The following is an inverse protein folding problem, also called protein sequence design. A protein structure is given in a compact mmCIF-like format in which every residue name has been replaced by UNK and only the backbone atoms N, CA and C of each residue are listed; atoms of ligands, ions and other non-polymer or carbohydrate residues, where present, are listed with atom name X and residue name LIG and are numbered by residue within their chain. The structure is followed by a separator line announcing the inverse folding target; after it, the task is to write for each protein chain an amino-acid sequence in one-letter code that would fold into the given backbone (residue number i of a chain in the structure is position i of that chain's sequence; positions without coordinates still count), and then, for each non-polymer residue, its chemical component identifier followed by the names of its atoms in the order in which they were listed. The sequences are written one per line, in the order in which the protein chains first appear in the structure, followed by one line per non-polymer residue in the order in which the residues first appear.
data_IF_210540173238
#
_entry.id   IF_210540173238
#
_cell.length_a   1.000
_cell.length_b   1.000
_cell.length_c   1.000
_cell.angle_alpha   90.00
_cell.angle_beta   90.00
_cell.angle_gamma   90.00
#
_symmetry.space_group_name_H-M   'P 1'
#
loop_
_entity.id
_entity.type
_entity.pdbx_description
1 polymer ?
#
# COMPACT_ATOMS: atom_id res chain seq x y z
N UNK A 1 93.30 -9.84 5.16
CA UNK A 1 92.90 -8.82 5.73
C UNK A 1 91.73 -8.19 5.30
N UNK A 2 91.02 -8.45 6.40
CA UNK A 2 89.73 -8.28 6.41
C UNK A 2 88.96 -7.28 4.64
N UNK A 3 87.36 -7.64 4.33
CA UNK A 3 86.07 -7.50 5.47
C UNK A 3 85.09 -7.54 3.93
N UNK A 4 84.08 -8.89 4.37
CA UNK A 4 82.87 -8.25 4.16
C UNK A 4 82.52 -6.94 3.26
N UNK A 5 81.32 -7.30 1.98
CA UNK A 5 79.70 -7.61 2.94
C UNK A 5 78.91 -8.35 1.43
N UNK A 6 77.83 -8.53 1.96
CA UNK A 6 76.66 -9.72 1.64
C UNK A 6 75.83 -8.75 0.97
N UNK A 7 75.19 -9.29 -0.34
CA UNK A 7 73.35 -8.89 -0.10
C UNK A 7 72.96 -9.40 -1.23
N UNK A 8 72.05 -10.73 -1.57
CA UNK A 8 71.07 -11.06 -1.01
C UNK A 8 70.21 -10.81 -2.81
N UNK A 9 69.86 -12.04 -3.55
CA UNK A 9 69.12 -12.50 -3.37
C UNK A 9 67.87 -12.54 -4.78
N UNK A 10 68.04 -13.69 -5.42
CA UNK A 10 66.64 -13.75 -6.76
C UNK A 10 65.50 -13.22 -6.25
N UNK A 11 64.58 -12.82 -7.01
CA UNK A 11 63.15 -13.13 -7.32
C UNK A 11 62.92 -12.99 -8.65
N UNK A 12 62.65 -14.39 -9.30
CA UNK A 12 61.23 -14.14 -10.67
C UNK A 12 60.16 -13.60 -10.65
N UNK A 13 59.74 -12.71 -11.15
CA UNK A 13 58.46 -12.55 -11.62
C UNK A 13 57.45 -13.26 -12.71
N UNK A 14 56.54 -14.05 -11.69
CA UNK A 14 55.48 -15.12 -12.73
C UNK A 14 54.55 -14.12 -12.53
N UNK A 15 54.17 -14.49 -14.10
CA UNK A 15 53.28 -14.03 -14.90
C UNK A 15 52.07 -14.55 -13.93
N UNK A 16 50.75 -13.41 -13.74
CA UNK A 16 49.66 -13.55 -13.52
C UNK A 16 48.55 -12.81 -14.61
N UNK A 17 48.32 -14.05 -15.49
CA UNK A 17 47.11 -13.83 -16.23
C UNK A 17 45.42 -13.69 -15.32
N UNK A 18 45.15 -11.96 -15.41
CA UNK A 18 43.65 -11.31 -14.87
C UNK A 18 42.69 -11.61 -15.54
N UNK A 19 42.07 -12.97 -15.47
CA UNK A 19 40.29 -12.75 -16.10
C UNK A 19 39.79 -12.11 -15.72
N UNK A 20 38.65 -11.03 -15.33
CA UNK A 20 37.81 -10.21 -14.84
C UNK A 20 36.94 -11.05 -14.88
N UNK A 21 37.08 -10.84 -13.24
CA UNK A 21 35.28 -11.24 -12.85
C UNK A 21 34.17 -10.47 -13.37
N UNK A 22 33.60 -11.13 -13.95
CA UNK A 22 32.16 -10.51 -14.06
C UNK A 22 31.08 -10.69 -12.94
N UNK A 23 31.13 -9.84 -12.01
CA UNK A 23 30.29 -9.68 -11.06
C UNK A 23 29.09 -9.44 -11.76
N UNK A 24 27.79 -10.38 -11.83
CA UNK A 24 27.03 -10.21 -12.19
C UNK A 24 26.22 -9.78 -10.79
N UNK A 25 25.51 -8.52 -10.88
CA UNK A 25 25.09 -7.67 -9.98
C UNK A 25 23.49 -8.71 -10.21
N UNK A 26 23.06 -9.40 -8.73
CA UNK A 26 21.68 -10.52 -8.84
C UNK A 26 20.91 -8.91 -8.14
N UNK A 27 20.18 -8.22 -9.17
CA UNK A 27 19.03 -7.48 -8.51
C UNK A 27 18.11 -8.63 -7.92
N UNK A 28 18.13 -7.64 -7.17
CA UNK A 28 16.73 -8.13 -6.10
C UNK A 28 15.31 -8.17 -6.83
N UNK A 29 14.88 -9.42 -6.84
CA UNK A 29 13.80 -9.12 -7.45
C UNK A 29 12.96 -8.44 -6.73
N UNK A 30 12.33 -7.63 -7.30
CA UNK A 30 11.43 -6.46 -6.77
C UNK A 30 10.16 -7.52 -6.26
N UNK A 31 9.64 -7.08 -5.50
CA UNK A 31 8.28 -8.35 -4.94
C UNK A 31 6.98 -7.22 -5.89
N UNK A 32 6.02 -8.43 -6.44
CA UNK A 32 5.37 -7.68 -7.35
C UNK A 32 4.50 -7.30 -6.26
N UNK A 33 3.80 -6.21 -6.71
CA UNK A 33 2.85 -5.19 -5.56
C UNK A 33 1.28 -6.28 -5.95
N UNK A 34 1.14 -7.00 -4.86
CA UNK A 34 -0.17 -7.62 -4.49
C UNK A 34 -1.46 -6.40 -4.61
N UNK A 35 -2.33 -5.99 -5.49
CA UNK A 35 -3.44 -5.20 -5.19
C UNK A 35 -4.82 -5.53 -5.14
N UNK A 36 -5.65 -5.00 -4.59
CA UNK A 36 -7.01 -5.58 -4.06
C UNK A 36 -8.05 -4.23 -4.64
N UNK A 37 -8.95 -4.53 -5.08
CA UNK A 37 -10.20 -3.25 -4.89
C UNK A 37 -11.82 -3.84 -4.76
N UNK A 38 -12.02 -2.94 -4.29
CA UNK A 38 -13.59 -2.94 -4.07
C UNK A 38 -14.20 -1.86 -4.28
N UNK A 39 -15.68 -1.80 -5.12
CA UNK A 39 -16.58 -0.83 -5.08
C UNK A 39 -18.01 -1.14 -4.49
N UNK A 40 -18.11 -0.62 -3.49
CA UNK A 40 -19.40 -0.40 -2.70
C UNK A 40 -20.36 0.86 -3.39
N UNK A 41 -21.78 0.42 -3.90
CA UNK A 41 -22.68 1.77 -3.95
C UNK A 41 -23.10 1.33 -5.78
N UNK A 42 -23.67 3.00 -6.17
CA UNK A 42 -24.34 3.48 -5.56
C UNK A 42 -25.11 3.36 -4.04
N UNK A 43 -25.36 3.87 -2.60
CA UNK A 43 -26.72 3.97 -2.04
C UNK A 43 -27.29 5.13 -1.79
N UNK A 44 -28.04 5.34 -1.68
CA UNK A 44 -28.95 5.84 -1.95
C UNK A 44 -28.90 6.90 -0.47
N UNK A 45 -28.95 7.92 -0.21
CA UNK A 45 -29.10 8.43 0.89
C UNK A 45 -30.56 9.19 0.93
N UNK A 46 -31.02 8.84 2.65
CA UNK A 46 -32.33 9.22 2.99
C UNK A 46 -32.39 10.58 2.89
N UNK A 47 -31.58 11.99 2.62
CA UNK A 47 -31.98 13.36 2.57
C UNK A 47 -30.43 13.41 1.57
N UNK A 48 -30.17 15.34 1.32
CA UNK A 48 -29.47 15.70 1.09
C UNK A 48 -28.43 15.75 2.57
N UNK A 49 -27.32 15.31 2.50
CA UNK A 49 -26.97 15.52 3.81
C UNK A 49 -25.16 15.14 3.99
N UNK A 50 -24.51 16.26 4.17
CA UNK A 50 -22.76 16.04 4.41
C UNK A 50 -22.70 14.38 4.64
N UNK A 51 -21.52 13.42 4.25
CA UNK A 51 -20.72 12.74 4.17
C UNK A 51 -19.85 12.81 4.88
N UNK A 52 -18.89 11.61 6.00
CA UNK A 52 -17.65 11.88 6.14
C UNK A 52 -17.21 10.98 5.81
N UNK A 53 -15.84 10.96 5.25
CA UNK A 53 -15.21 9.43 4.44
C UNK A 53 -14.04 9.39 5.27
N UNK A 54 -13.98 8.06 5.58
CA UNK A 54 -12.87 8.05 6.69
C UNK A 54 -11.72 6.65 6.22
N UNK A 55 -10.48 6.25 6.54
CA UNK A 55 -9.42 5.45 6.25
C UNK A 55 -9.35 5.64 7.59
N UNK A 56 -9.62 4.49 8.47
CA UNK A 56 -9.21 4.53 9.95
C UNK A 56 -9.51 5.77 11.00
N UNK A 57 -8.76 6.59 11.15
CA UNK A 57 -8.65 7.83 12.06
C UNK A 57 -8.55 9.13 10.82
N UNK A 58 -8.46 9.18 9.97
CA UNK A 58 -8.17 9.72 8.83
C UNK A 58 -9.75 10.06 7.95
N UNK A 59 -10.08 11.37 8.70
CA UNK A 59 -11.29 11.63 7.84
C UNK A 59 -11.57 12.73 6.98
N UNK A 60 -12.08 12.63 5.80
CA UNK A 60 -12.16 14.14 5.12
C UNK A 60 -13.50 14.27 5.21
N UNK A 61 -14.07 15.12 4.74
CA UNK A 61 -15.64 15.87 4.90
C UNK A 61 -15.68 15.80 2.85
N UNK A 62 -16.89 15.27 2.88
CA UNK A 62 -17.01 15.42 1.66
C UNK A 62 -18.39 16.31 1.85
N UNK A 63 -18.78 16.81 0.30
CA UNK A 63 -19.72 17.43 0.25
C UNK A 63 -21.37 16.88 0.14
N UNK A 64 -22.44 17.37 0.79
CA UNK A 64 -23.90 16.87 0.87
C UNK A 64 -23.92 15.96 -0.79
N UNK A 65 -24.54 15.01 -0.33
CA UNK A 65 -24.68 14.06 -1.17
C UNK A 65 -26.07 13.26 -1.01
N UNK A 66 -26.89 12.72 -2.52
CA UNK A 66 -27.86 12.09 -2.60
C UNK A 66 -27.62 10.55 -2.28
N UNK A 67 -26.37 10.38 -2.92
CA UNK A 67 -26.20 8.58 -3.12
C UNK A 67 -24.77 9.00 -3.47
N UNK A 68 -23.49 7.59 -2.44
CA UNK A 68 -22.74 7.61 -2.87
C UNK A 68 -22.10 6.12 -3.44
N UNK A 69 -21.16 5.94 -3.42
CA UNK A 69 -20.11 4.95 -4.56
C UNK A 69 -18.60 4.99 -3.64
N UNK A 70 -18.24 4.04 -2.67
CA UNK A 70 -17.35 3.99 -2.38
C UNK A 70 -16.13 2.65 -3.23
N UNK A 71 -15.04 3.57 -3.63
CA UNK A 71 -14.00 2.45 -4.02
C UNK A 71 -12.69 2.39 -3.31
N UNK A 72 -12.53 1.27 -2.67
CA UNK A 72 -11.40 0.89 -2.06
C UNK A 72 -10.43 0.58 -2.59
N UNK A 73 -9.06 0.73 -2.72
CA UNK A 73 -8.16 0.19 -3.22
C UNK A 73 -6.75 0.07 -2.76
N UNK A 74 -6.34 -1.17 -2.16
CA UNK A 74 -5.45 -1.68 -1.08
C UNK A 74 -4.68 -2.49 -1.94
N UNK A 75 -3.33 -1.93 -1.79
CA UNK A 75 -2.14 -2.32 -2.03
C UNK A 75 -0.62 -2.84 -1.14
N UNK A 76 -0.49 -3.73 -1.41
CA UNK A 76 1.05 -4.63 -0.49
C UNK A 76 1.95 -5.27 -1.63
N UNK A 77 3.10 -5.22 -0.59
CA UNK A 77 4.16 -5.52 -1.32
C UNK A 77 4.85 -6.96 -0.79
N UNK A 78 3.60 -7.14 0.19
CA UNK A 78 4.11 -8.48 1.18
C UNK A 78 3.65 -9.87 -0.18
N UNK A 79 4.92 -10.23 -0.69
CA UNK A 79 4.78 -12.26 -1.40
C UNK A 79 3.59 -12.79 -1.05
N UNK A 80 2.85 -13.49 -1.40
CA UNK A 80 2.00 -14.91 -1.52
C UNK A 80 1.05 -14.96 -0.72
N UNK A 81 0.48 -13.25 -0.15
CA UNK A 81 -0.68 -13.41 0.64
C UNK A 81 -1.98 -12.48 0.16
N UNK A 82 -3.16 -12.61 -0.36
CA UNK A 82 -4.13 -11.97 -1.33
C UNK A 82 -4.86 -10.50 0.20
N UNK A 83 -5.10 -9.66 -0.26
CA UNK A 83 -5.60 -8.57 0.66
C UNK A 83 -7.52 -8.93 0.29
N UNK A 84 -7.72 -9.37 1.64
CA UNK A 84 -9.22 -9.31 1.09
C UNK A 84 -10.21 -8.13 1.32
N UNK A 85 -11.08 -7.82 0.48
CA UNK A 85 -11.64 -6.48 0.88
C UNK A 85 -13.08 -6.94 0.88
N UNK A 86 -13.97 -6.31 2.22
CA UNK A 86 -15.48 -7.25 2.66
C UNK A 86 -16.21 -6.06 2.31
N UNK A 87 -17.48 -6.09 1.87
CA UNK A 87 -17.99 -4.66 2.11
C UNK A 87 -18.84 -4.72 3.69
N UNK A 88 -19.33 -4.11 4.54
CA UNK A 88 -19.91 -3.94 5.34
C UNK A 88 -20.89 -2.93 5.96
N UNK A 89 -21.97 -3.18 6.87
CA UNK A 89 -22.45 -1.69 7.14
C UNK A 89 -22.34 -0.72 7.56
N UNK A 90 -22.38 0.70 6.87
CA UNK A 90 -22.25 1.56 7.45
C UNK A 90 -22.55 1.71 8.98
N UNK A 91 -21.43 2.01 10.10
CA UNK A 91 -21.88 2.10 11.45
C UNK A 91 -22.12 3.05 12.12
N UNK A 92 -22.51 4.05 11.81
CA UNK A 92 -23.25 5.76 11.67
C UNK A 92 -24.88 5.49 11.14
N UNK A 93 -25.05 4.92 9.84
CA UNK A 93 -26.02 5.12 9.49
C UNK A 93 -26.09 4.40 8.38
N UNK A 94 -26.57 5.43 6.80
CA UNK A 94 -26.35 4.87 5.87
C UNK A 94 -25.20 5.08 5.01
N UNK A 95 -24.74 4.32 3.81
CA UNK A 95 -24.01 4.98 2.94
C UNK A 95 -22.96 3.55 2.89
N UNK A 96 -21.93 3.97 2.53
CA UNK A 96 -20.76 2.57 1.78
C UNK A 96 -19.73 2.04 3.07
N UNK A 97 -18.96 1.17 3.28
CA UNK A 97 -18.11 0.94 3.88
C UNK A 97 -17.56 -0.64 3.59
N UNK A 98 -16.05 -0.71 4.01
CA UNK A 98 -15.22 -1.68 3.55
C UNK A 98 -14.48 -2.04 4.91
N UNK A 99 -13.92 -2.96 5.10
CA UNK A 99 -13.19 -3.87 6.04
C UNK A 99 -12.07 -4.37 4.78
N UNK A 100 -10.71 -3.84 5.24
CA UNK A 100 -9.10 -4.86 4.48
C UNK A 100 -8.82 -5.25 5.38
N UNK A 101 -8.24 -6.83 5.12
CA UNK A 101 -7.79 -7.84 5.89
C UNK A 101 -6.96 -8.21 5.16
N UNK A 102 -6.07 -9.14 6.14
CA UNK A 102 -5.03 -10.19 5.39
C UNK A 102 -4.97 -10.86 6.17
N UNK A 103 -4.71 -12.43 5.74
CA UNK A 103 -4.07 -13.25 6.72
C UNK A 103 -2.76 -13.68 7.47
N UNK A 104 -2.17 -12.56 6.93
CA UNK A 104 -0.59 -11.96 7.48
C UNK A 104 -0.18 -10.64 7.79
N UNK A 105 0.67 -10.89 8.67
CA UNK A 105 0.86 -9.09 9.29
C UNK A 105 1.07 -8.65 7.51
N UNK A 106 0.94 -7.37 7.50
CA UNK A 106 1.64 -6.63 5.78
C UNK A 106 1.81 -5.61 6.19
N UNK A 107 2.28 -4.67 5.15
CA UNK A 107 2.09 -3.08 5.24
C UNK A 107 1.09 -3.11 3.98
N UNK A 108 -0.07 -1.95 4.02
CA UNK A 108 -0.68 -2.06 3.16
C UNK A 108 -0.56 -0.60 3.41
N UNK A 109 -0.60 0.03 1.70
CA UNK A 109 -1.45 1.00 1.34
C UNK A 109 -2.76 1.71 0.90
N UNK A 110 -3.78 1.81 1.70
CA UNK A 110 -5.19 2.21 1.06
C UNK A 110 -4.94 3.39 0.85
N UNK A 111 -6.19 3.59 -0.66
CA UNK A 111 -6.81 4.78 -1.35
C UNK A 111 -7.97 4.39 -1.08
N UNK A 112 -8.55 5.35 -1.09
CA UNK A 112 -10.52 5.36 -1.31
C UNK A 112 -10.79 6.27 -2.33
N UNK A 113 -11.64 6.35 -2.77
CA UNK A 113 -12.19 7.42 -3.37
C UNK A 113 -13.87 7.68 -3.41
N UNK A 114 -14.29 8.45 -2.82
CA UNK A 114 -15.58 8.54 -2.60
C UNK A 114 -16.50 9.31 -4.03
N UNK A 115 -17.29 8.22 -4.77
CA UNK A 115 -18.44 9.42 -5.58
C UNK A 115 -19.63 9.40 -5.23
N UNK A 116 -20.67 10.35 -6.13
CA UNK A 116 -21.66 10.22 -5.59
C UNK A 116 -22.18 11.23 -6.72
N UNK A 117 -23.66 11.69 -6.65
CA UNK A 117 -24.30 12.96 -6.53
C UNK A 117 -25.03 13.57 -5.37
N UNK A 118 -24.37 15.33 -6.06
CA UNK A 118 -25.18 15.94 -4.87
C UNK A 118 -25.57 17.27 -5.45
N UNK A 119 -26.30 18.25 -4.75
CA UNK A 119 -27.12 19.59 -5.33
C UNK A 119 -26.71 20.17 -6.69
N UNK A 120 -25.09 20.24 -6.28
CA UNK A 120 -24.33 21.20 -7.29
C UNK A 120 -23.68 20.33 -8.51
N UNK A 121 -24.16 19.21 -8.48
CA UNK A 121 -23.41 17.85 -9.41
C UNK A 121 -22.51 16.97 -9.03
N UNK A 122 -21.92 16.43 -9.54
CA UNK A 122 -21.27 14.91 -9.44
C UNK A 122 -20.43 15.54 -8.23
N UNK A 123 -20.11 14.35 -7.46
CA UNK A 123 -18.67 14.44 -6.36
C UNK A 123 -17.68 13.61 -6.63
N UNK A 124 -16.43 14.02 -6.34
CA UNK A 124 -15.38 13.14 -6.19
C UNK A 124 -14.37 13.65 -5.16
N UNK A 125 -14.16 13.05 -4.14
CA UNK A 125 -13.60 13.23 -3.27
C UNK A 125 -12.59 11.97 -2.95
N UNK A 126 -10.98 12.24 -3.10
CA UNK A 126 -10.07 11.12 -3.15
C UNK A 126 -9.76 11.14 -1.32
N UNK A 127 -9.27 9.94 -0.45
CA UNK A 127 -9.18 9.87 0.78
C UNK A 127 -7.87 9.09 1.02
N UNK A 128 -6.56 9.32 1.34
CA UNK A 128 -5.64 9.02 1.58
C UNK A 128 -4.95 9.07 0.65
N UNK A 129 -3.57 8.87 0.64
CA UNK A 129 -3.26 7.31 0.95
C UNK A 129 -2.49 7.01 2.13
N UNK A 130 -3.05 6.19 3.12
CA UNK A 130 -2.83 5.68 4.26
C UNK A 130 -1.95 4.50 4.12
N UNK A 131 -0.79 4.73 4.72
CA UNK A 131 -0.23 3.30 4.87
C UNK A 131 -0.30 2.59 6.67
N UNK A 132 -0.72 1.63 6.31
CA UNK A 132 -1.08 0.66 7.57
C UNK A 132 -0.37 -0.64 7.92
N UNK A 133 0.16 -0.94 9.04
CA UNK A 133 0.39 -2.35 9.05
C UNK A 133 -1.15 -3.26 9.48
N UNK A 134 -1.61 -3.86 8.80
CA UNK A 134 -2.30 -4.55 9.47
C UNK A 134 -1.94 -6.50 9.67
N UNK A 135 -2.63 -6.62 10.79
CA UNK A 135 -1.67 -7.87 11.52
C UNK A 135 -2.46 -8.82 11.30
N UNK A 136 -1.95 -10.12 11.28
CA UNK A 136 -2.62 -11.63 11.15
C UNK A 136 -4.26 -11.56 11.76
N UNK A 137 -5.20 -11.85 11.38
CA UNK A 137 -6.53 -11.93 12.12
C UNK A 137 -7.00 -11.07 13.31
N UNK A 138 -6.54 -9.94 13.06
CA UNK A 138 -6.72 -8.73 13.71
C UNK A 138 -8.02 -8.20 12.70
N UNK A 139 -9.05 -7.05 13.63
CA UNK A 139 -10.21 -6.16 12.92
C UNK A 139 -9.41 -5.32 11.63
N UNK A 140 -9.53 -5.49 10.67
CA UNK A 140 -8.94 -5.21 9.61
C UNK A 140 -8.81 -3.41 9.23
N UNK A 141 -8.42 -2.70 8.50
CA UNK A 141 -8.74 -1.17 8.22
C UNK A 141 -10.21 -0.81 8.05
N UNK A 142 -11.02 0.22 8.46
CA UNK A 142 -12.36 0.10 8.12
C UNK A 142 -12.36 1.51 7.05
N UNK A 143 -12.56 1.53 5.79
CA UNK A 143 -12.68 2.70 4.90
C UNK A 143 -14.22 2.50 5.07
N UNK A 144 -14.87 4.43 5.16
CA UNK A 144 -16.79 4.22 5.23
C UNK A 144 -16.74 5.77 4.77
N UNK A 145 -17.93 5.98 4.03
CA UNK A 145 -18.86 7.02 3.39
C UNK A 145 -19.76 6.91 3.89
N UNK A 146 -20.03 7.15 5.34
CA UNK A 146 -21.41 7.57 5.99
C UNK A 146 -22.12 8.52 6.23
N UNK A 147 -23.33 8.49 6.05
CA UNK A 147 -24.23 9.87 6.59
C UNK A 147 -25.16 9.27 8.43
N UNK A 148 -24.48 10.10 9.40
CA UNK A 148 -25.53 10.15 10.19
C UNK A 148 -27.12 10.50 10.01
#
# INVERSE_FOLDING_TARGET
MQRTRRTLRDVAVITATTAPLLLALASPAAAEPHTATLTVGPVNLPAVVPVEACIDDLCVSTPEATDVTLRVVATTLTEGQPLELTSVPCPSGHGAAVTVSTSVTATVTIEALVTGNGPLGPISVPVGPRIQTIGADTPGVTVLSCSS
#
